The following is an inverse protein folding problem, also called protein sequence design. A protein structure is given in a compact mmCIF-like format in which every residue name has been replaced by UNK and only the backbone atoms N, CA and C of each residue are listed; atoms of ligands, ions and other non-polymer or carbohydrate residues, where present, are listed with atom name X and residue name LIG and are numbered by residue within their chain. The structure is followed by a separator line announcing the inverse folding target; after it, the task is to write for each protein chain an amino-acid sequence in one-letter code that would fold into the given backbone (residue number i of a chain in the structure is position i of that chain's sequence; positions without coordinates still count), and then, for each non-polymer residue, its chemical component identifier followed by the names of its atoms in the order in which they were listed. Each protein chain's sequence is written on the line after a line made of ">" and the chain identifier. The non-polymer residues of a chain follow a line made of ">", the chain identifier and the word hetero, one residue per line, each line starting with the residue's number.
data_IF_924381975705
#
_entry.id   IF_924381975705
#
_cell.length_a   1.000
_cell.length_b   1.000
_cell.length_c   1.000
_cell.angle_alpha   90.00
_cell.angle_beta   90.00
_cell.angle_gamma   90.00
#
_symmetry.space_group_name_H-M   'P 1'
#
loop_
_entity.id
_entity.type
_entity.pdbx_description
1 polymer ?
#
# COMPACT_ATOMS: atom_id res chain seq x y z
N UNK A 1 -24.80 -3.03 17.53
CA UNK A 1 -23.77 -3.61 16.99
C UNK A 1 -21.95 -3.50 17.56
N UNK A 2 -21.78 -4.76 17.53
CA UNK A 2 -20.13 -5.51 18.00
C UNK A 2 -19.53 -4.72 16.75
N UNK A 3 -18.27 -3.72 16.89
CA UNK A 3 -17.45 -3.48 15.73
C UNK A 3 -16.55 -4.83 16.08
N UNK A 4 -15.99 -5.31 15.50
CA UNK A 4 -15.05 -6.31 15.08
C UNK A 4 -13.67 -4.99 15.37
N UNK A 5 -12.81 -5.58 16.58
CA UNK A 5 -11.64 -5.30 16.20
C UNK A 5 -10.51 -5.20 15.09
N UNK A 6 -10.50 -6.03 14.54
CA UNK A 6 -10.06 -6.82 13.01
C UNK A 6 -10.84 -6.71 12.16
N UNK A 7 -10.60 -5.52 10.96
CA UNK A 7 -11.64 -5.86 9.76
C UNK A 7 -10.89 -6.72 8.43
N UNK A 8 -10.83 -7.09 7.50
CA UNK A 8 -10.65 -7.80 6.54
C UNK A 8 -10.48 -6.62 5.51
N UNK A 9 -8.89 -6.53 4.72
CA UNK A 9 -9.43 -5.62 3.98
C UNK A 9 -8.48 -6.14 2.54
N UNK A 10 -8.90 -5.55 1.58
CA UNK A 10 -8.19 -5.89 -0.17
C UNK A 10 -6.58 -5.48 0.18
N UNK A 11 -6.89 -3.99 0.21
CA UNK A 11 -5.43 -3.11 0.47
C UNK A 11 -5.22 -2.16 1.90
N UNK A 12 -3.73 -2.78 2.47
CA UNK A 12 -3.29 -1.59 3.37
C UNK A 12 -3.02 -0.85 3.24
N UNK A 13 -3.15 0.65 3.65
CA UNK A 13 -1.73 2.22 3.39
C UNK A 13 -1.05 1.44 4.09
N UNK A 14 0.67 1.89 3.42
CA UNK A 14 1.84 1.41 3.90
C UNK A 14 2.38 1.79 4.77
N UNK A 15 1.64 3.67 5.21
CA UNK A 15 2.29 4.63 6.20
C UNK A 15 2.24 3.83 7.60
N UNK A 16 1.81 2.75 7.65
CA UNK A 16 2.13 2.35 9.41
C UNK A 16 1.15 0.83 9.48
N UNK A 17 2.03 -0.01 9.21
CA UNK A 17 1.71 -1.33 9.33
C UNK A 17 2.44 -2.44 10.18
N UNK A 18 1.94 -3.02 10.37
CA UNK A 18 3.01 -4.24 11.49
C UNK A 18 3.11 -5.55 10.45
N UNK A 19 4.28 -5.72 9.74
CA UNK A 19 4.34 -7.48 9.12
C UNK A 19 4.80 -8.04 9.54
N UNK A 20 4.33 -9.65 9.75
CA UNK A 20 5.22 -11.00 10.59
C UNK A 20 6.38 -11.17 9.24
N UNK A 21 7.32 -11.23 9.77
CA UNK A 21 8.91 -11.58 8.95
C UNK A 21 8.58 -13.04 8.16
N UNK A 22 7.99 -13.87 8.51
CA UNK A 22 7.51 -15.08 7.07
C UNK A 22 7.13 -14.56 5.88
N UNK A 23 6.28 -13.12 6.50
CA UNK A 23 5.33 -12.80 5.12
C UNK A 23 6.59 -11.66 4.41
N UNK A 24 7.13 -11.56 4.79
CA UNK A 24 8.19 -10.31 3.99
C UNK A 24 9.10 -11.56 3.38
N UNK A 25 9.40 -12.68 4.17
CA UNK A 25 10.61 -13.38 3.43
C UNK A 25 9.76 -14.52 2.52
N UNK A 26 8.87 -14.28 2.46
CA UNK A 26 7.85 -15.34 1.33
C UNK A 26 7.38 -14.16 0.52
N UNK A 27 7.38 -12.77 0.10
CA UNK A 27 6.44 -11.96 -1.01
C UNK A 27 8.19 -11.18 -1.19
N UNK A 28 8.86 -11.10 -0.24
CA UNK A 28 10.00 -10.56 -1.25
C UNK A 28 9.75 -8.76 -0.14
N UNK A 29 10.29 -7.39 -0.62
CA UNK A 29 10.43 -6.18 -0.10
C UNK A 29 9.53 -5.41 -0.84
N UNK A 30 9.16 -3.79 -0.77
CA UNK A 30 8.60 -2.95 -1.81
C UNK A 30 9.30 -3.32 -3.30
N UNK A 31 7.94 -2.98 -3.76
CA UNK A 31 8.83 -3.03 -5.34
C UNK A 31 9.43 -1.70 -5.72
N UNK A 32 10.76 -1.21 -5.97
CA UNK A 32 11.08 -0.02 -6.03
C UNK A 32 11.21 0.71 -7.81
N UNK A 33 10.13 0.22 -8.60
CA UNK A 33 9.63 0.44 -9.63
C UNK A 33 8.64 1.55 -9.03
N UNK A 34 8.08 1.55 -8.10
CA UNK A 34 7.18 2.48 -7.64
C UNK A 34 7.90 3.86 -6.64
N UNK A 35 8.07 4.93 -7.48
CA UNK A 35 9.17 5.74 -7.34
C UNK A 35 8.54 7.32 -7.59
N UNK A 36 8.55 8.43 -6.83
CA UNK A 36 8.90 8.61 -5.49
C UNK A 36 7.93 8.28 -4.20
N UNK A 37 7.11 7.62 -4.93
CA UNK A 37 5.84 6.80 -3.94
C UNK A 37 4.55 6.43 -4.82
N UNK A 38 3.59 6.07 -3.75
CA UNK A 38 2.05 5.67 -4.13
C UNK A 38 2.46 3.81 -5.04
N UNK A 39 1.47 3.71 -5.37
CA UNK A 39 1.15 2.07 -5.68
C UNK A 39 1.94 1.34 -5.21
N UNK A 40 3.07 1.32 -4.44
CA UNK A 40 3.88 0.29 -3.86
C UNK A 40 3.12 -0.52 -2.65
N UNK A 41 2.57 -0.14 -2.15
CA UNK A 41 1.45 -0.85 -1.02
C UNK A 41 0.41 -1.61 -1.65
N UNK A 42 -0.34 -0.86 -2.70
CA UNK A 42 -1.24 -1.68 -3.92
C UNK A 42 -0.47 -2.90 -4.05
N UNK A 43 0.50 -3.00 -4.67
CA UNK A 43 1.18 -4.18 -4.77
C UNK A 43 1.98 -5.08 -4.06
N UNK A 44 1.94 -4.22 -2.78
CA UNK A 44 2.63 -5.09 -1.60
C UNK A 44 1.43 -6.00 -1.01
N UNK A 45 0.62 -5.21 -1.04
CA UNK A 45 -1.13 -5.69 -0.52
C UNK A 45 -1.11 -7.20 -1.55
N UNK A 46 -1.17 -6.57 -2.77
CA UNK A 46 -1.65 -7.91 -3.83
C UNK A 46 -1.13 -9.39 -3.77
N UNK A 47 0.87 -9.17 -3.68
CA UNK A 47 1.34 -10.10 -3.62
C UNK A 47 1.36 -11.22 -2.15
N UNK A 48 1.09 -10.14 -0.98
CA UNK A 48 0.70 -11.03 0.23
C UNK A 48 -0.67 -11.70 -0.13
N UNK A 49 -1.48 -11.09 -0.56
CA UNK A 49 -3.19 -12.16 -0.96
C UNK A 49 -2.44 -12.89 -1.94
N UNK A 50 -2.36 -12.87 -2.55
CA UNK A 50 -1.63 -14.30 -3.87
C UNK A 50 -0.66 -15.12 -3.00
N UNK A 51 -0.47 -15.04 -1.88
CA UNK A 51 0.37 -15.80 -1.04
C UNK A 51 -0.58 -16.33 0.18
N UNK A 52 -1.32 -16.37 -0.30
CA UNK A 52 -2.87 -16.75 0.47
C UNK A 52 -2.75 -16.07 2.18
N UNK A 53 -2.29 -15.33 2.29
CA UNK A 53 -2.37 -14.34 3.66
C UNK A 53 -3.60 -12.85 3.29
N UNK A 54 -3.77 -12.94 5.06
CA UNK A 54 -4.82 -11.90 4.88
C UNK A 54 -4.56 -10.15 5.48
N UNK A 55 -4.91 -9.29 4.99
CA UNK A 55 -4.48 -8.24 5.66
C UNK A 55 -5.62 -7.69 6.57
N UNK A 56 -5.12 -7.20 7.68
CA UNK A 56 -6.06 -6.94 9.00
C UNK A 56 -5.95 -5.35 8.90
N UNK A 57 -7.35 -4.53 9.38
CA UNK A 57 -7.09 -3.26 9.32
C UNK A 57 -7.85 -3.03 11.26
N UNK A 58 -6.79 -2.89 11.97
CA UNK A 58 -7.09 -2.85 13.36
C UNK A 58 -7.92 -1.53 13.82
N UNK A 59 -9.14 -1.90 13.99
CA UNK A 59 -10.35 -0.35 14.06
C UNK A 59 -10.11 0.25 15.73
N UNK A 60 -9.75 -0.67 16.72
CA UNK A 60 -9.61 -0.06 18.30
C UNK A 60 -7.98 1.35 18.26
N UNK A 61 -7.17 1.23 17.21
CA UNK A 61 -6.22 2.07 17.06
C UNK A 61 -6.19 3.39 16.02
N UNK A 62 -5.76 4.25 16.79
CA UNK A 62 -5.86 5.61 15.94
C UNK A 62 -4.68 6.23 15.61
N UNK A 63 -4.22 6.39 14.02
CA UNK A 63 -2.65 6.98 14.02
C UNK A 63 -3.25 7.98 13.20
N UNK A 64 -2.20 9.50 13.45
CA UNK A 64 -2.47 10.58 12.96
C UNK A 64 -1.20 11.15 11.67
N UNK A 65 -1.87 10.70 10.46
CA UNK A 65 -1.14 11.10 9.56
C UNK A 65 -0.93 12.25 9.18
N UNK A 66 -0.44 13.04 9.26
CA UNK A 66 0.08 14.74 8.73
C UNK A 66 0.08 14.75 7.36
N UNK A 67 -1.03 14.12 6.24
CA UNK A 67 -0.92 13.90 5.49
C UNK A 67 0.33 15.28 4.03
N UNK A 68 0.55 14.65 2.83
CA UNK A 68 1.26 15.72 1.64
C UNK A 68 2.41 16.37 2.39
N UNK A 69 2.86 15.87 3.36
CA UNK A 69 3.92 16.48 4.14
C UNK A 69 5.00 16.37 3.09
N UNK A 70 4.95 15.11 2.09
CA UNK A 70 6.69 15.08 1.47
C UNK A 70 6.30 15.57 0.29
N UNK A 71 5.05 16.34 0.14
CA UNK A 71 4.79 16.07 -1.31
C UNK A 71 4.54 18.64 -1.43
N UNK A 72 5.10 19.00 -0.27
CA UNK A 72 4.47 20.18 -0.06
C UNK A 72 5.78 21.10 -0.77
N UNK A 73 6.79 20.63 -1.38
CA UNK A 73 7.69 20.94 -2.19
C UNK A 73 7.48 21.40 -3.42
N UNK A 74 6.72 20.11 -3.94
CA UNK A 74 6.81 19.93 -5.58
C UNK A 74 5.45 19.51 -5.33
N UNK A 75 3.93 20.11 -5.51
CA UNK A 75 2.87 19.48 -6.29
C UNK A 75 2.77 19.27 -7.68
N UNK A 76 3.63 19.52 -8.46
CA UNK A 76 3.21 19.48 -9.66
C UNK A 76 3.84 18.23 -9.96
N UNK A 77 4.96 17.74 -8.97
CA UNK A 77 5.44 15.87 -9.42
C UNK A 77 4.54 15.28 -8.79
N UNK A 78 3.74 15.49 -7.99
CA UNK A 78 2.78 15.11 -7.57
C UNK A 78 1.62 14.15 -8.08
N UNK A 79 1.08 14.62 -8.82
CA UNK A 79 0.26 14.27 -9.68
C UNK A 79 0.72 13.39 -10.55
N UNK A 80 1.97 13.57 -11.62
CA UNK A 80 2.66 13.02 -12.82
C UNK A 80 2.89 11.71 -11.67
N UNK A 81 4.07 12.00 -10.61
CA UNK A 81 4.38 10.47 -10.29
C UNK A 81 3.15 9.56 -9.70
N UNK A 82 2.10 9.99 -9.52
CA UNK A 82 0.88 9.22 -9.56
C UNK A 82 0.48 8.97 -10.63
N UNK A 83 0.06 9.42 -11.51
CA UNK A 83 -0.03 8.71 -12.80
C UNK A 83 0.68 7.76 -13.70
N UNK A 84 2.49 7.72 -13.23
CA UNK A 84 3.20 7.20 -14.08
C UNK A 84 2.99 5.60 -13.12
N UNK A 85 3.05 6.27 -11.52
CA UNK A 85 3.40 4.57 -10.87
C UNK A 85 1.84 4.25 -11.30
N UNK A 86 0.69 4.51 -11.05
CA UNK A 86 -0.64 3.88 -11.61
C UNK A 86 -0.29 3.25 -12.96
N UNK A 87 0.05 3.56 -14.34
CA UNK A 87 0.33 3.06 -15.29
C UNK A 87 1.19 1.47 -14.97
N UNK A 88 2.85 1.92 -14.45
CA UNK A 88 3.20 1.03 -13.65
C UNK A 88 2.64 -0.67 -13.15
N UNK A 89 1.65 0.38 -12.23
CA UNK A 89 1.01 -1.15 -11.64
C UNK A 89 -0.06 -1.81 -12.43
N UNK A 90 -0.71 -1.18 -13.45
CA UNK A 90 -1.73 -1.62 -14.38
C UNK A 90 -0.85 -2.45 -14.94
N UNK A 91 0.50 -2.01 -16.18
CA UNK A 91 1.33 -2.81 -16.73
C UNK A 91 1.84 -4.25 -16.22
N UNK A 92 2.00 -3.72 -15.01
CA UNK A 92 2.40 -5.26 -13.36
C UNK A 92 1.42 -5.85 -13.52
N UNK A 93 0.68 -5.71 -13.43
CA UNK A 93 -0.76 -6.85 -13.28
C UNK A 93 -1.87 -7.01 -14.14
N UNK A 94 -1.78 -6.47 -15.33
CA UNK A 94 -2.76 -6.60 -16.35
C UNK A 94 -3.88 -6.15 -16.28
N UNK A 95 -3.97 -5.36 -15.42
CA UNK A 95 -4.99 -4.66 -15.19
C UNK A 95 -5.66 -3.39 -15.74
N UNK A 96 -6.78 -3.20 -16.70
CA UNK A 96 -7.27 -2.27 -17.65
C UNK A 96 -8.01 -1.99 -16.62
N UNK A 97 -7.40 -0.63 -16.05
CA UNK A 97 -8.84 0.11 -14.89
C UNK A 97 -9.37 1.18 -14.92
#
# INVERSE_FOLDING_TARGET
>A
MQVEEWDSRFKLVGFCVLIKREVVEKVGLLDERFTPGNFEDNDYSLRIWQNGYILKLCRNTFINHAGSTSWKADHSNFAQAFYDNNKKFEDKWEMDL
#
